data_IF_059542888088
#
_entry.id   IF_059542888088
#
_cell.length_a   1.000
_cell.length_b   1.000
_cell.length_c   1.000
_cell.angle_alpha   90.00
_cell.angle_beta   90.00
_cell.angle_gamma   90.00
#
_symmetry.space_group_name_H-M   'P 1'
#
loop_
_entity.id
_entity.type
_entity.pdbx_description
1 polymer ?
#
# COMPACT_ATOMS: atom_id res chain seq x y z
N UNK A 1 1.15 -1.40 11.25
CA UNK A 1 1.38 -1.52 9.95
C UNK A 1 2.29 -3.02 9.57
N UNK A 2 2.02 -3.63 8.84
CA UNK A 2 2.34 -5.02 8.28
C UNK A 2 3.85 -4.60 7.88
N UNK A 3 4.95 -4.95 8.75
CA UNK A 3 6.34 -4.37 7.74
C UNK A 3 6.54 -5.48 6.69
N UNK A 4 6.99 -5.01 5.84
CA UNK A 4 7.47 -5.54 4.46
C UNK A 4 8.94 -6.29 5.08
N UNK A 5 8.83 -7.79 4.22
CA UNK A 5 10.16 -8.34 4.91
C UNK A 5 11.30 -7.65 4.24
N UNK A 6 12.77 -7.79 4.92
CA UNK A 6 13.63 -7.75 4.12
C UNK A 6 14.07 -8.53 2.73
N UNK A 7 13.54 -9.51 2.63
CA UNK A 7 13.50 -10.30 1.16
C UNK A 7 12.95 -9.56 0.21
N UNK A 8 11.75 -9.26 0.73
CA UNK A 8 10.65 -8.69 -0.28
C UNK A 8 11.39 -7.07 -0.58
N UNK A 9 11.42 -6.41 0.13
CA UNK A 9 12.21 -5.05 -0.02
C UNK A 9 13.60 -5.41 -1.08
N UNK A 10 14.27 -6.16 -0.46
CA UNK A 10 15.31 -6.38 -1.76
C UNK A 10 14.85 -6.80 -3.26
N UNK A 11 14.19 -7.46 -3.04
CA UNK A 11 13.56 -8.07 -4.81
C UNK A 11 12.70 -6.83 -5.22
N UNK A 12 12.28 -5.91 -4.30
CA UNK A 12 11.30 -4.51 -5.21
C UNK A 12 12.66 -4.02 -5.76
N UNK A 13 13.34 -3.95 -4.75
CA UNK A 13 14.67 -3.20 -5.08
C UNK A 13 15.51 -3.17 -6.35
N UNK A 14 15.75 -4.50 -6.97
CA UNK A 14 16.07 -5.44 -7.80
C UNK A 14 15.06 -4.94 -9.33
N UNK A 15 14.00 -4.24 -9.19
CA UNK A 15 13.05 -4.13 -10.34
C UNK A 15 11.90 -5.53 -10.20
N UNK A 16 11.93 -5.77 -9.20
CA UNK A 16 11.19 -7.28 -9.49
C UNK A 16 9.69 -6.86 -9.19
N UNK A 17 8.78 -6.60 -10.62
CA UNK A 17 7.26 -6.07 -10.29
C UNK A 17 6.46 -6.87 -9.77
N UNK A 18 6.53 -8.57 -9.73
CA UNK A 18 5.99 -9.38 -8.70
C UNK A 18 5.91 -9.07 -7.55
N UNK A 19 7.26 -8.64 -6.88
CA UNK A 19 7.53 -8.37 -4.98
C UNK A 19 6.56 -6.71 -5.19
N UNK A 20 6.86 -5.88 -6.21
CA UNK A 20 6.32 -4.79 -5.77
C UNK A 20 4.96 -5.20 -5.97
N UNK A 21 4.26 -5.99 -6.68
CA UNK A 21 2.82 -5.93 -6.67
C UNK A 21 2.18 -6.34 -4.99
N UNK A 22 2.92 -7.44 -4.72
CA UNK A 22 2.92 -7.75 -3.33
C UNK A 22 3.04 -6.88 -2.13
N UNK A 23 4.23 -6.38 -2.32
CA UNK A 23 4.34 -4.86 -1.02
C UNK A 23 3.27 -3.93 -1.58
N UNK A 24 2.73 -3.39 -2.43
CA UNK A 24 1.62 -2.36 -2.47
C UNK A 24 0.19 -3.24 -2.02
N UNK A 25 0.20 -4.52 -2.37
CA UNK A 25 -1.16 -5.14 -1.66
C UNK A 25 -1.24 -5.26 0.09
N UNK A 26 0.23 -5.68 0.26
CA UNK A 26 0.33 -5.06 1.74
C UNK A 26 0.02 -4.19 2.15
N UNK A 27 0.40 -3.17 1.88
CA UNK A 27 0.31 -1.77 2.35
C UNK A 27 -0.88 -1.49 2.11
N UNK A 28 -1.83 -1.34 0.99
CA UNK A 28 -3.14 -0.73 0.65
C UNK A 28 -4.22 -0.91 1.46
N UNK A 29 -4.34 -2.54 2.10
CA UNK A 29 -5.33 -2.52 3.22
C UNK A 29 -5.21 -1.84 4.38
N UNK A 30 -3.68 -1.50 4.67
CA UNK A 30 -3.93 -0.36 6.17
C UNK A 30 -4.26 0.77 5.71
N UNK A 31 -3.68 1.62 4.23
CA UNK A 31 -3.99 2.13 3.71
C UNK A 31 -5.59 3.26 3.81
N UNK A 32 -5.98 2.15 3.47
CA UNK A 32 -7.26 1.90 3.12
C UNK A 32 -8.36 2.31 4.40
N UNK A 33 -8.11 1.41 5.38
CA UNK A 33 -8.43 1.68 6.76
C UNK A 33 -8.59 2.58 7.79
N UNK A 34 -6.71 3.28 7.38
CA UNK A 34 -6.75 4.80 7.82
C UNK A 34 -7.49 5.92 7.35
N UNK A 35 -7.43 5.61 5.55
CA UNK A 35 -8.04 6.82 5.07
C UNK A 35 -9.18 7.10 5.62
N UNK A 36 -9.85 5.77 5.50
CA UNK A 36 -11.66 5.41 6.27
C UNK A 36 -11.85 5.95 7.53
N UNK A 37 -10.55 5.76 8.39
CA UNK A 37 -11.25 6.34 9.43
C UNK A 37 -10.67 8.20 9.71
N UNK A 38 -10.31 8.73 8.68
CA UNK A 38 -10.17 9.99 8.75
C UNK A 38 -11.24 10.70 7.80
N UNK A 39 -11.43 10.26 6.80
CA UNK A 39 -12.61 10.41 5.87
C UNK A 39 -13.88 10.37 6.53
N UNK A 40 -13.92 9.04 6.42
CA UNK A 40 -15.51 8.83 7.13
C UNK A 40 -16.10 8.06 5.76
N UNK A 41 -15.51 8.20 4.83
CA UNK A 41 -16.67 8.15 3.20
C UNK A 41 -15.44 6.97 2.49
N UNK A 42 -16.04 6.03 2.18
CA UNK A 42 -15.30 4.96 1.66
C UNK A 42 -14.92 5.25 -0.02
N UNK A 43 -15.50 6.21 -0.75
CA UNK A 43 -14.80 6.93 -2.28
C UNK A 43 -13.63 7.69 -2.06
N UNK A 44 -13.96 8.53 -0.97
CA UNK A 44 -12.44 9.51 -0.64
C UNK A 44 -11.59 8.78 0.01
N UNK A 45 -11.94 7.84 0.96
CA UNK A 45 -11.04 6.73 1.16
C UNK A 45 -9.74 5.93 0.22
N UNK A 46 -10.69 5.47 -0.69
CA UNK A 46 -9.98 4.97 -1.77
C UNK A 46 -9.15 5.72 -2.52
N UNK A 47 -9.87 6.54 -3.25
CA UNK A 47 -9.01 7.68 -3.84
C UNK A 47 -7.82 8.36 -3.38
N UNK A 48 -7.66 8.64 -1.93
CA UNK A 48 -6.55 8.79 -1.48
C UNK A 48 -5.66 7.73 -1.12
N UNK A 49 -5.95 6.52 -1.24
CA UNK A 49 -5.25 5.44 -0.40
C UNK A 49 -4.65 5.12 -1.87
N UNK A 50 -5.11 5.05 -2.73
CA UNK A 50 -4.20 4.56 -4.39
C UNK A 50 -3.78 5.77 -4.53
N UNK A 51 -3.87 7.38 -4.30
CA UNK A 51 -2.82 8.64 -4.81
C UNK A 51 -1.55 8.12 -3.43
N UNK A 52 -1.83 7.51 -2.72
CA UNK A 52 -0.66 7.60 -1.61
C UNK A 52 0.32 6.72 -2.10
N UNK A 53 -0.25 5.57 -2.74
CA UNK A 53 0.47 4.39 -2.82
C UNK A 53 1.28 4.72 -4.48
N UNK A 54 0.60 5.29 -5.06
CA UNK A 54 1.27 5.84 -6.76
C UNK A 54 2.24 6.85 -6.62
N UNK A 55 2.01 7.78 -5.63
CA UNK A 55 3.60 8.67 -5.16
C UNK A 55 4.67 8.12 -4.46
#
# INVERSE_FOLDING_TARGET
MPEPSAQLLARCSRGDRQAFAELVNQQQAFIYNLAYRLMGEAEEARDLAQEALLR
#
